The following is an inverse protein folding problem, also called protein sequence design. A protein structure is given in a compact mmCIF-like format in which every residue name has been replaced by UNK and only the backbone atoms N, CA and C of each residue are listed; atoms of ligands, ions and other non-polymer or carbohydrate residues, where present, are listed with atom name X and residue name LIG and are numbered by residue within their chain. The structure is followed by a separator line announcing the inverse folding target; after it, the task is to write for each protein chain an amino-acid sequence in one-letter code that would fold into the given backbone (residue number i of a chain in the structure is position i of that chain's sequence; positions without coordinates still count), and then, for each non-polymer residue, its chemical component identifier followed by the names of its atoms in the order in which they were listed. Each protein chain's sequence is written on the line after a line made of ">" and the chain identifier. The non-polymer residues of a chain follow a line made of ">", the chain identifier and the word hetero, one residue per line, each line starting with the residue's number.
data_IF_159038461309
#
_entry.id   IF_159038461309
#
_cell.length_a   1.000
_cell.length_b   1.000
_cell.length_c   1.000
_cell.angle_alpha   90.00
_cell.angle_beta   90.00
_cell.angle_gamma   90.00
#
_symmetry.space_group_name_H-M   'P 1'
#
loop_
_entity.id
_entity.type
_entity.pdbx_description
1 polymer ?
#
# COMPACT_ATOMS: atom_id res chain seq x y z
N UNK A 1 49.67 13.43 58.54
CA UNK A 1 49.55 12.51 57.07
C UNK A 1 48.63 11.36 57.32
N UNK A 2 47.60 11.52 56.65
CA UNK A 2 46.77 10.34 56.60
C UNK A 2 46.47 10.22 55.17
N UNK A 3 46.51 8.85 54.41
CA UNK A 3 46.14 8.47 53.17
C UNK A 3 45.09 7.80 53.11
N UNK A 4 44.55 8.40 52.63
CA UNK A 4 42.64 7.66 52.23
C UNK A 4 42.43 7.28 50.88
N UNK A 5 42.29 5.71 51.17
CA UNK A 5 42.05 5.19 49.50
C UNK A 5 40.89 5.38 49.08
N UNK A 6 40.28 5.74 47.85
CA UNK A 6 38.68 5.86 47.31
C UNK A 6 38.58 4.87 46.61
N UNK A 7 37.51 4.04 46.74
CA UNK A 7 37.67 2.75 45.88
C UNK A 7 36.61 3.60 44.41
N UNK A 8 36.36 3.25 43.28
CA UNK A 8 35.91 3.30 42.01
C UNK A 8 34.79 2.54 42.31
N UNK A 9 33.22 3.32 42.49
CA UNK A 9 32.42 1.92 42.35
C UNK A 9 31.58 2.82 40.45
N UNK A 10 31.97 1.40 39.50
CA UNK A 10 31.52 1.59 38.15
C UNK A 10 29.64 1.33 38.18
N UNK A 11 29.04 2.32 38.11
CA UNK A 11 27.52 1.67 37.74
C UNK A 11 27.07 1.15 36.22
N UNK A 12 27.22 0.19 36.04
CA UNK A 12 26.26 -0.85 35.08
C UNK A 12 25.02 -0.50 34.37
N UNK A 13 24.67 0.54 33.38
CA UNK A 13 23.34 0.94 33.66
C UNK A 13 22.96 -0.89 32.14
N UNK A 14 22.13 -1.36 32.80
CA UNK A 14 21.87 -2.50 31.71
C UNK A 14 20.57 -1.88 30.80
N UNK A 15 20.88 -1.28 29.77
CA UNK A 15 19.79 -1.09 28.59
C UNK A 15 19.24 -2.48 28.00
N UNK A 16 17.90 -2.33 28.57
CA UNK A 16 16.69 -3.40 28.29
C UNK A 16 15.67 -2.97 27.11
N UNK A 17 16.57 -3.68 25.78
CA UNK A 17 16.18 -3.18 24.88
C UNK A 17 14.25 -4.46 24.56
N UNK A 18 13.61 -3.68 24.42
CA UNK A 18 12.06 -4.41 23.85
C UNK A 18 12.58 -4.46 22.36
N UNK A 19 12.76 -5.40 21.92
CA UNK A 19 12.34 -5.97 20.92
C UNK A 19 10.80 -5.98 20.67
N UNK A 20 10.35 -5.02 19.53
CA UNK A 20 8.98 -5.27 18.96
C UNK A 20 9.13 -6.06 17.98
N UNK A 21 9.05 -7.67 18.47
CA UNK A 21 8.50 -8.42 17.12
C UNK A 21 7.26 -7.97 16.24
N UNK A 22 7.42 -7.24 15.01
CA UNK A 22 5.80 -7.14 14.28
C UNK A 22 5.40 -8.22 14.24
N UNK A 23 4.23 -8.67 14.67
CA UNK A 23 3.78 -9.85 14.29
C UNK A 23 3.09 -9.49 12.63
N UNK A 24 3.40 -10.66 12.04
CA UNK A 24 2.55 -10.64 10.97
C UNK A 24 0.94 -10.40 10.66
N UNK A 25 0.96 -9.32 9.71
CA UNK A 25 -0.91 -8.96 10.01
C UNK A 25 -1.64 -10.86 9.03
N UNK A 26 -2.51 -10.58 9.66
CA UNK A 26 -3.32 -11.66 8.91
C UNK A 26 -3.88 -11.15 7.83
N UNK A 27 -3.71 -12.07 6.55
CA UNK A 27 -4.65 -11.96 5.65
C UNK A 27 -6.07 -11.76 5.66
N UNK A 28 -6.55 -10.60 4.57
CA UNK A 28 -7.89 -9.98 4.57
C UNK A 28 -9.14 -10.70 4.12
N UNK A 29 -8.59 -12.04 3.09
CA UNK A 29 -8.83 -12.44 2.15
C UNK A 29 -10.57 -13.56 2.94
N UNK A 30 -9.97 -14.29 4.22
CA UNK A 30 -10.55 -14.96 5.07
C UNK A 30 -11.78 -14.40 5.91
N UNK A 31 -11.59 -13.03 6.20
CA UNK A 31 -12.57 -12.28 6.56
C UNK A 31 -13.59 -11.64 5.87
N UNK A 32 -13.46 -11.70 4.38
CA UNK A 32 -14.46 -11.02 3.42
C UNK A 32 -15.90 -11.30 3.85
N UNK A 33 -17.00 -11.20 2.89
CA UNK A 33 -18.62 -11.68 2.62
C UNK A 33 -17.93 -12.32 1.35
N UNK A 34 -18.90 -13.12 0.59
CA UNK A 34 -18.44 -13.47 -0.61
C UNK A 34 -19.31 -12.26 -1.63
N UNK A 35 -19.80 -11.45 -0.91
CA UNK A 35 -19.87 -10.17 -2.05
C UNK A 35 -19.22 -9.42 -2.08
N UNK A 36 -18.20 -9.00 -1.02
CA UNK A 36 -17.02 -8.04 -0.74
C UNK A 36 -16.08 -8.70 -0.81
N UNK A 37 -15.69 -10.19 -1.26
CA UNK A 37 -14.40 -10.33 -1.88
C UNK A 37 -14.37 -10.80 -3.27
N UNK A 38 -16.17 -10.60 -4.20
CA UNK A 38 -16.23 -10.71 -5.41
C UNK A 38 -15.63 -8.84 -5.78
N UNK A 39 -16.33 -8.16 -5.36
CA UNK A 39 -16.43 -6.68 -5.57
C UNK A 39 -14.64 -6.56 -5.84
N UNK A 40 -14.09 -6.50 -4.19
CA UNK A 40 -12.65 -6.80 -4.49
C UNK A 40 -11.88 -7.61 -5.36
N UNK A 41 -11.96 -8.36 -5.63
CA UNK A 41 -11.42 -8.75 -6.93
C UNK A 41 -11.43 -8.93 -8.11
N UNK A 42 -12.52 -7.66 -8.52
CA UNK A 42 -13.26 -7.15 -9.66
C UNK A 42 -12.20 -5.90 -9.95
N UNK A 43 -12.49 -5.05 -8.33
CA UNK A 43 -11.79 -3.79 -8.25
C UNK A 43 -10.27 -4.05 -8.71
N UNK A 44 -9.91 -5.22 -7.76
CA UNK A 44 -8.42 -5.70 -8.20
C UNK A 44 -7.52 -6.35 -9.66
N UNK A 45 -8.63 -6.65 -10.68
CA UNK A 45 -8.67 -6.87 -12.55
C UNK A 45 -8.65 -5.42 -12.79
N UNK A 46 -9.49 -4.56 -12.47
CA UNK A 46 -9.39 -3.67 -13.23
C UNK A 46 -8.06 -2.46 -13.10
N UNK A 47 -7.84 -2.75 -11.63
CA UNK A 47 -6.38 -1.71 -11.65
C UNK A 47 -5.42 -2.15 -12.42
N UNK A 48 -5.11 -4.12 -12.42
CA UNK A 48 -4.31 -4.62 -12.93
C UNK A 48 -4.37 -4.45 -14.21
N UNK A 49 -5.51 -4.43 -15.16
CA UNK A 49 -5.66 -3.61 -16.37
C UNK A 49 -5.02 -2.41 -17.04
N UNK A 50 -5.57 -1.65 -16.64
CA UNK A 50 -5.11 0.06 -15.93
C UNK A 50 -3.61 0.65 -15.94
N UNK A 51 -3.11 -0.64 -14.38
CA UNK A 51 -1.52 -0.42 -14.32
C UNK A 51 -0.76 -0.94 -15.53
N UNK A 52 -1.23 -2.04 -16.02
CA UNK A 52 -0.60 -2.31 -17.48
C UNK A 52 -0.34 -1.14 -18.93
N UNK A 53 -2.16 -0.64 -18.98
CA UNK A 53 -1.95 0.22 -19.47
C UNK A 53 -1.09 1.75 -20.11
N UNK A 54 -1.10 1.91 -18.56
CA UNK A 54 -0.35 2.67 -18.17
C UNK A 54 1.64 3.06 -18.20
N UNK A 55 1.96 1.72 -17.97
CA UNK A 55 2.93 1.72 -17.99
C UNK A 55 3.35 1.69 -20.04
N UNK A 56 2.61 0.91 -20.47
CA UNK A 56 2.98 1.26 -21.49
C UNK A 56 2.67 2.65 -22.53
N UNK A 57 1.84 3.30 -22.01
CA UNK A 57 1.65 5.12 -22.22
C UNK A 57 2.83 5.69 -21.93
N UNK A 58 3.17 5.65 -20.85
CA UNK A 58 4.09 6.39 -20.49
C UNK A 58 5.59 5.40 -21.13
N UNK A 59 5.64 4.48 -21.32
CA UNK A 59 7.16 4.02 -22.48
C UNK A 59 6.60 4.65 -24.31
N UNK A 60 5.43 4.88 -24.16
CA UNK A 60 5.40 5.63 -26.11
C UNK A 60 4.96 7.15 -25.79
N UNK A 61 5.07 7.89 -24.37
CA UNK A 61 4.44 9.33 -24.59
C UNK A 61 3.12 9.84 -25.21
N UNK A 62 2.21 8.59 -24.53
CA UNK A 62 1.16 8.61 -24.68
C UNK A 62 0.54 9.51 -23.28
N UNK A 63 0.71 10.92 -22.80
CA UNK A 63 0.87 11.34 -22.09
C UNK A 63 -1.35 11.86 -21.53
N UNK A 64 -1.87 11.73 -22.43
CA UNK A 64 -3.11 11.76 -22.51
C UNK A 64 -4.12 10.71 -22.21
N UNK A 65 -3.28 9.20 -22.38
CA UNK A 65 -3.48 7.82 -21.76
C UNK A 65 -2.93 7.60 -20.52
N UNK A 66 -2.20 7.94 -20.07
CA UNK A 66 -1.67 8.49 -19.05
C UNK A 66 -2.69 8.66 -17.90
N UNK A 67 -2.96 10.05 -18.29
CA UNK A 67 -4.02 10.96 -17.44
C UNK A 67 -5.22 9.89 -17.41
N UNK A 68 -5.84 9.78 -18.66
CA UNK A 68 -6.78 8.67 -18.25
C UNK A 68 -7.10 7.70 -17.45
N UNK A 69 -6.40 6.80 -17.98
CA UNK A 69 -6.12 5.61 -17.29
C UNK A 69 -5.82 5.38 -15.59
N UNK A 70 -5.22 6.65 -15.02
CA UNK A 70 -4.86 6.81 -13.59
C UNK A 70 -5.74 7.45 -12.76
N UNK A 71 -6.41 8.49 -13.98
CA UNK A 71 -7.81 9.51 -13.05
C UNK A 71 -8.96 8.15 -13.17
N UNK A 72 -9.26 7.02 -14.69
CA UNK A 72 -9.99 5.98 -13.97
C UNK A 72 -9.50 5.25 -12.70
N UNK A 73 -8.43 5.02 -12.23
CA UNK A 73 -7.94 4.11 -10.97
C UNK A 73 -8.72 5.05 -9.90
N UNK A 74 -8.39 5.72 -10.04
CA UNK A 74 -8.49 7.32 -8.75
C UNK A 74 -10.18 7.14 -8.60
N UNK A 75 -10.91 6.94 -9.37
CA UNK A 75 -12.25 7.02 -10.15
C UNK A 75 -13.04 5.89 -9.69
N UNK A 76 -12.15 4.53 -10.02
CA UNK A 76 -12.53 3.53 -9.63
C UNK A 76 -12.47 2.80 -8.80
N UNK A 77 -13.36 3.27 -7.73
CA UNK A 77 -14.18 2.67 -6.02
C UNK A 77 -15.34 1.77 -6.69
N UNK A 78 -15.27 0.56 -7.08
CA UNK A 78 -16.73 -0.33 -7.21
C UNK A 78 -17.13 -0.96 -6.19
N UNK A 79 -15.85 -0.57 -5.23
CA UNK A 79 -16.35 -0.84 -3.94
C UNK A 79 -17.02 -0.09 -3.61
N UNK A 80 -16.73 1.87 -3.19
CA UNK A 80 -17.89 2.47 -2.77
C UNK A 80 -18.18 2.52 -3.46
N UNK A 81 -18.56 2.50 -4.54
CA UNK A 81 -20.24 2.61 -5.32
C UNK A 81 -21.23 1.55 -4.97
N UNK A 82 -20.56 1.11 -4.51
CA UNK A 82 -21.76 -0.43 -4.51
C UNK A 82 -21.88 -1.39 -3.26
N UNK A 83 -21.25 -0.32 -2.56
CA UNK A 83 -21.60 -0.90 -0.96
C UNK A 83 -22.59 -0.09 -0.68
N UNK A 84 -23.90 -0.85 0.10
CA UNK A 84 -25.18 -0.68 1.33
C UNK A 84 -24.17 -0.17 2.11
N UNK A 85 -24.53 0.52 3.53
CA UNK A 85 -23.83 0.51 5.07
C UNK A 85 -23.63 0.06 5.73
N UNK A 86 -24.33 -0.99 5.84
CA UNK A 86 -24.28 -2.41 6.12
C UNK A 86 -22.79 -3.34 5.38
N UNK A 87 -22.46 -2.80 3.57
CA UNK A 87 -21.53 -3.72 3.43
C UNK A 87 -20.74 -3.02 3.39
N UNK A 88 -20.41 -1.12 3.94
CA UNK A 88 -19.47 -1.00 4.47
C UNK A 88 -19.01 -1.04 5.71
N UNK A 89 -19.50 -1.07 6.63
CA UNK A 89 -19.71 -1.75 8.04
C UNK A 89 -19.01 -3.20 8.65
N UNK A 90 -18.91 -4.17 7.61
CA UNK A 90 -19.00 -5.12 7.12
C UNK A 90 -17.46 -5.48 6.97
N UNK A 91 -16.88 -4.17 5.55
CA UNK A 91 -15.68 -4.25 5.14
C UNK A 91 -14.96 -3.91 6.08
N UNK A 92 -15.20 -2.61 6.82
CA UNK A 92 -14.24 -1.97 7.69
C UNK A 92 -14.34 -2.24 8.90
N UNK A 93 -15.32 -3.73 9.46
CA UNK A 93 -14.45 -4.85 10.41
C UNK A 93 -13.74 -6.00 9.92
N UNK A 94 -13.91 -6.44 8.80
CA UNK A 94 -12.94 -7.12 8.68
C UNK A 94 -11.63 -6.99 7.66
N UNK A 95 -10.97 -5.58 7.53
CA UNK A 95 -10.14 -4.97 6.87
C UNK A 95 -9.09 -4.38 7.92
N UNK A 96 -7.91 -4.43 7.85
CA UNK A 96 -7.00 -3.92 9.43
C UNK A 96 -6.86 -2.43 8.88
N UNK A 97 -6.82 -1.83 9.18
CA UNK A 97 -6.59 -0.22 9.35
C UNK A 97 -5.35 -0.10 8.61
N UNK A 98 -4.07 -0.61 8.57
CA UNK A 98 -3.14 -0.87 7.42
C UNK A 98 -3.32 -1.10 5.75
N UNK A 99 -4.43 -1.71 5.72
CA UNK A 99 -4.91 -2.22 4.08
C UNK A 99 -5.74 -1.27 3.76
N UNK A 100 -6.41 -0.53 4.65
CA UNK A 100 -7.03 1.03 4.01
C UNK A 100 -6.57 1.93 3.93
N UNK A 101 -5.48 2.18 4.41
CA UNK A 101 -4.50 3.26 4.50
C UNK A 101 -3.63 2.76 3.16
N UNK A 102 -3.07 1.72 3.03
CA UNK A 102 -2.65 1.41 1.29
C UNK A 102 -3.26 1.71 0.39
N UNK A 103 -4.65 1.21 0.10
CA UNK A 103 -5.78 1.33 -0.80
C UNK A 103 -5.89 3.25 -0.82
N UNK A 104 -5.82 4.08 0.67
CA UNK A 104 -6.34 5.01 0.40
C UNK A 104 -4.94 5.83 -0.71
N UNK A 105 -3.68 5.80 0.44
CA UNK A 105 -2.28 5.85 -0.59
C UNK A 105 -2.18 5.88 -2.43
N UNK A 106 -2.67 4.29 -2.66
CA UNK A 106 -2.37 4.28 -4.20
C UNK A 106 -3.74 5.24 -5.13
N UNK A 107 -4.55 5.13 -4.77
CA UNK A 107 -5.85 6.12 -4.92
C UNK A 107 -5.46 7.76 -5.16
N UNK A 108 -4.84 8.10 -4.17
CA UNK A 108 -3.96 9.57 -4.06
C UNK A 108 -2.47 9.11 -4.91
N UNK A 109 -1.57 8.30 -5.00
CA UNK A 109 -0.88 7.94 -6.13
C UNK A 109 -1.59 8.41 -7.70
N UNK A 110 -2.44 7.58 -7.83
CA UNK A 110 -2.98 7.94 -9.03
C UNK A 110 -3.53 9.00 -9.70
N UNK A 111 -4.42 9.70 -8.74
CA UNK A 111 -4.74 10.83 -8.82
C UNK A 111 -3.70 11.69 -9.27
N UNK A 112 -2.50 11.61 -8.85
CA UNK A 112 -1.10 12.58 -8.85
C UNK A 112 -0.59 12.03 -10.15
N UNK A 113 -0.90 10.69 -10.79
CA UNK A 113 0.28 10.44 -11.74
C UNK A 113 -0.96 10.57 -12.81
N UNK A 114 -2.42 11.05 -13.02
CA UNK A 114 -3.28 11.89 -13.72
C UNK A 114 -2.81 12.87 -14.21
N UNK A 115 -2.50 13.60 -13.14
CA UNK A 115 -1.75 15.33 -13.21
C UNK A 115 -0.49 15.12 -13.55
N UNK A 116 0.20 14.43 -13.56
CA UNK A 116 1.68 14.10 -14.16
C UNK A 116 1.41 13.85 -15.40
N UNK A 117 0.48 13.42 -16.23
CA UNK A 117 0.09 12.54 -17.62
C UNK A 117 -0.61 13.95 -18.22
N UNK A 118 -1.45 15.06 -17.75
CA UNK A 118 -2.16 16.21 -17.78
C UNK A 118 -0.62 16.91 -18.41
N UNK A 119 0.10 16.89 -17.16
CA UNK A 119 1.10 18.02 -17.77
C UNK A 119 2.17 17.42 -18.56
N UNK A 120 2.28 16.71 -19.38
CA UNK A 120 2.89 16.13 -20.39
C UNK A 120 4.58 15.09 -19.49
N UNK A 121 4.35 15.60 -17.99
CA UNK A 121 5.91 15.23 -17.51
C UNK A 121 6.29 13.64 -17.09
N UNK A 122 6.88 13.41 -17.88
CA UNK A 122 7.18 11.78 -18.11
C UNK A 122 8.09 11.31 -16.49
N UNK A 123 8.99 12.33 -16.64
CA UNK A 123 9.95 11.70 -15.16
C UNK A 123 8.68 12.04 -14.04
N UNK A 124 8.00 12.19 -14.04
CA UNK A 124 6.98 12.11 -12.74
C UNK A 124 6.13 11.17 -12.98
N UNK A 125 5.64 10.90 -14.33
CA UNK A 125 4.65 9.43 -14.18
C UNK A 125 5.41 8.42 -14.40
N UNK A 126 6.64 8.07 -14.84
CA UNK A 126 7.60 7.12 -14.00
C UNK A 126 8.07 6.77 -12.50
N UNK A 127 8.31 8.59 -11.83
CA UNK A 127 8.19 8.09 -10.42
C UNK A 127 6.94 7.67 -9.69
N UNK A 128 6.11 8.32 -10.30
CA UNK A 128 4.67 7.80 -9.37
C UNK A 128 4.30 6.64 -10.01
N UNK A 129 4.38 6.14 -11.11
CA UNK A 129 4.12 4.83 -11.60
C UNK A 129 4.71 3.46 -10.94
N UNK A 130 6.25 4.69 -10.74
CA UNK A 130 6.96 3.33 -9.56
C UNK A 130 7.08 3.06 -7.89
N UNK A 131 6.09 4.26 -7.46
CA UNK A 131 5.24 4.33 -6.20
C UNK A 131 4.35 3.90 -6.06
N UNK A 132 3.00 3.67 -7.15
CA UNK A 132 1.93 2.32 -7.64
C UNK A 132 2.36 1.13 -7.62
N UNK A 133 3.76 1.11 -8.13
CA UNK A 133 4.03 -0.48 -7.86
C UNK A 133 4.27 -0.89 -6.52
N UNK A 134 5.20 -0.08 -6.04
CA UNK A 134 5.58 -0.25 -4.69
C UNK A 134 4.63 -0.58 -3.41
N UNK A 135 3.18 0.16 -3.71
CA UNK A 135 1.98 0.48 -3.10
C UNK A 135 1.42 -1.54 -3.12
N UNK A 136 1.42 -1.48 -4.45
CA UNK A 136 0.66 -2.98 -4.92
C UNK A 136 1.12 -4.40 -3.89
N UNK A 137 2.94 -3.93 -4.29
CA UNK A 137 4.06 -4.98 -3.24
C UNK A 137 3.73 -4.98 -2.30
N UNK A 138 4.06 -4.19 -1.31
CA UNK A 138 3.61 -3.67 0.26
C UNK A 138 2.09 -4.23 0.48
N UNK A 139 0.66 -3.46 -0.26
CA UNK A 139 -0.19 -4.53 0.26
C UNK A 139 -0.61 -5.93 0.13
N UNK A 140 0.11 -6.31 -1.03
CA UNK A 140 0.00 -7.62 -1.56
C UNK A 140 0.95 -8.89 -0.60
N UNK A 141 2.51 -8.41 -0.27
CA UNK A 141 3.21 -9.08 0.77
C UNK A 141 2.66 -9.00 2.02
N UNK A 142 1.66 -7.80 2.77
CA UNK A 142 0.82 -7.98 4.44
C UNK A 142 -0.24 -8.85 4.28
N UNK A 143 -0.93 -8.11 3.43
CA UNK A 143 -2.52 -8.28 3.61
C UNK A 143 -3.03 -9.50 2.36
N UNK A 144 -2.26 -10.13 1.27
CA UNK A 144 -2.85 -10.97 0.71
C UNK A 144 -1.34 -12.14 0.65
N UNK A 145 -0.87 -12.47 1.71
CA UNK A 145 0.26 -13.29 1.64
C UNK A 145 -0.52 -15.01 1.27
N UNK A 146 -1.52 -15.01 1.10
CA UNK A 146 -2.23 -16.50 1.52
C UNK A 146 -2.56 -16.93 -0.25
N UNK A 147 -2.52 -15.89 -0.78
CA UNK A 147 -2.88 -15.46 -2.30
C UNK A 147 -1.47 -15.58 -3.27
N UNK A 148 -0.50 -14.69 -2.47
CA UNK A 148 0.56 -14.35 -3.52
C UNK A 148 1.89 -14.55 -2.40
N UNK A 149 2.52 -16.10 -2.05
CA UNK A 149 3.03 -16.45 -1.24
C UNK A 149 4.68 -15.70 -1.75
N UNK A 150 4.72 -15.84 -3.04
CA UNK A 150 6.37 -15.06 -3.64
C UNK A 150 6.43 -13.67 -3.47
N UNK A 151 5.52 -13.18 -3.42
CA UNK A 151 5.51 -11.41 -3.32
C UNK A 151 6.35 -11.12 -1.54
N UNK A 152 7.40 -10.59 -2.01
CA UNK A 152 8.21 -10.10 -0.73
C UNK A 152 7.94 -8.71 -0.80
N UNK A 153 8.05 -7.95 0.64
CA UNK A 153 8.06 -6.57 0.75
C UNK A 153 9.16 -5.97 -0.26
N UNK A 154 9.23 -5.13 -1.02
CA UNK A 154 10.36 -4.08 -1.49
C UNK A 154 11.18 -2.91 -0.27
N UNK A 155 12.32 -2.98 0.04
CA UNK A 155 12.91 -2.00 0.37
C UNK A 155 13.04 -0.70 -0.44
N UNK A 156 13.34 0.37 0.49
CA UNK A 156 13.59 1.42 -0.37
C UNK A 156 14.94 1.78 -0.37
#
# INVERSE_FOLDING_TARGET
>A
MTKTNGSLLSILLLSLTVSFAATASEPVTPKLTEKLDRLLREEMRSIQTAMGQIHSAIVMGQHDKVAKQAQDIHDSFILQQSLTEQDRKDLMSAVPEGFIQLDKEFHQLAASLAEAGRNDDTEKQHQLFGKMTGNCIQCHSTYVSDRFPGVKPVRD
#
